data_IF_380927320055
#
_entry.id   IF_380927320055
#
_cell.length_a   1.000
_cell.length_b   1.000
_cell.length_c   1.000
_cell.angle_alpha   90.00
_cell.angle_beta   90.00
_cell.angle_gamma   90.00
#
_symmetry.space_group_name_H-M   'P 1'
#
loop_
_entity.id
_entity.type
_entity.pdbx_description
1 polymer ?
#
# COMPACT_ATOMS: atom_id res chain seq x y z
N UNK A 1 18.75 34.24 10.88
CA UNK A 1 17.94 33.33 10.84
C UNK A 1 18.60 32.13 10.04
N UNK A 2 18.22 31.08 10.10
CA UNK A 2 18.52 29.85 9.22
C UNK A 2 16.95 29.96 9.15
N UNK A 3 17.32 29.77 7.18
CA UNK A 3 16.41 29.90 6.57
C UNK A 3 16.35 28.17 5.93
N UNK A 4 15.95 27.27 6.99
CA UNK A 4 14.98 25.83 6.62
C UNK A 4 14.12 25.71 6.44
N UNK A 5 13.06 24.85 6.39
CA UNK A 5 11.72 24.26 5.99
C UNK A 5 12.05 23.86 7.42
N UNK A 6 11.09 23.81 8.37
CA UNK A 6 10.89 23.18 9.71
C UNK A 6 9.31 23.32 9.81
N UNK A 7 9.00 22.09 11.01
CA UNK A 7 7.51 21.78 11.03
C UNK A 7 6.28 21.85 10.08
N UNK A 8 5.29 21.94 9.79
CA UNK A 8 4.22 22.19 8.80
C UNK A 8 4.07 22.93 7.84
N UNK A 9 4.41 22.71 6.33
CA UNK A 9 3.30 23.44 5.31
C UNK A 9 3.71 22.73 4.30
N UNK A 10 3.00 23.98 3.61
CA UNK A 10 2.92 23.55 2.13
C UNK A 10 3.56 23.96 1.02
N UNK A 11 3.89 23.43 0.07
CA UNK A 11 4.87 23.60 -0.97
C UNK A 11 4.11 23.46 -2.32
N UNK A 12 3.61 23.98 -3.59
CA UNK A 12 3.77 23.99 -4.70
C UNK A 12 4.77 24.17 -6.05
N UNK A 13 4.72 22.74 -6.94
CA UNK A 13 5.92 23.09 -7.80
C UNK A 13 5.23 23.88 -9.09
N UNK A 14 6.22 24.13 -9.86
CA UNK A 14 5.47 24.80 -11.25
C UNK A 14 4.80 23.48 -12.03
N UNK A 15 5.21 22.19 -12.02
CA UNK A 15 4.80 21.16 -12.67
C UNK A 15 2.87 20.41 -12.21
N UNK A 16 2.37 20.95 -11.42
CA UNK A 16 1.23 20.94 -10.63
C UNK A 16 1.59 19.59 -9.46
N UNK A 17 2.62 19.54 -8.93
CA UNK A 17 2.88 18.39 -8.08
C UNK A 17 2.66 20.00 -6.28
N UNK A 18 2.07 19.12 -5.54
CA UNK A 18 2.41 19.27 -4.29
C UNK A 18 2.93 18.58 -3.15
N UNK A 19 3.05 19.37 -2.00
CA UNK A 19 2.96 18.65 -1.20
C UNK A 19 2.99 19.66 0.56
N UNK A 20 1.99 18.55 1.32
CA UNK A 20 1.69 19.35 2.32
C UNK A 20 1.21 18.44 3.70
N UNK A 21 2.43 19.28 4.93
CA UNK A 21 3.05 18.03 5.70
C UNK A 21 4.43 18.43 6.56
N UNK A 22 4.96 17.60 6.68
CA UNK A 22 6.31 18.24 8.06
C UNK A 22 7.31 18.21 7.05
N UNK A 23 8.18 19.43 7.49
CA UNK A 23 9.24 19.55 7.03
C UNK A 23 10.55 19.39 8.15
N UNK A 24 11.57 18.85 7.81
CA UNK A 24 12.76 18.50 8.34
C UNK A 24 14.28 19.11 8.01
N UNK A 25 14.87 20.10 8.48
CA UNK A 25 15.93 20.64 7.67
C UNK A 25 15.75 20.93 6.04
N UNK A 26 15.30 21.40 5.25
CA UNK A 26 14.26 21.52 4.32
C UNK A 26 14.25 20.33 3.02
N UNK A 27 13.99 18.63 4.05
CA UNK A 27 13.71 17.76 3.74
C UNK A 27 12.24 17.87 4.16
N UNK A 28 11.19 16.88 2.66
CA UNK A 28 10.11 16.42 3.24
C UNK A 28 10.38 15.02 4.61
N UNK A 29 9.31 15.24 5.53
CA UNK A 29 9.94 14.08 6.71
C UNK A 29 8.46 13.84 7.14
N UNK A 30 8.58 12.85 8.27
CA UNK A 30 7.40 12.23 9.04
C UNK A 30 6.04 12.62 8.17
N UNK A 31 4.88 12.70 8.34
CA UNK A 31 3.68 12.10 8.06
C UNK A 31 3.34 13.77 6.45
N UNK A 32 3.05 12.70 5.61
CA UNK A 32 2.27 14.43 4.78
C UNK A 32 1.45 13.62 3.36
N UNK A 33 1.15 14.33 2.84
CA UNK A 33 -0.02 14.69 1.58
C UNK A 33 0.96 14.99 0.30
N UNK A 34 1.30 13.91 -0.64
CA UNK A 34 1.82 14.18 -1.85
C UNK A 34 0.96 14.19 -2.85
N UNK A 35 0.86 15.26 -3.74
CA UNK A 35 0.27 15.34 -5.07
C UNK A 35 0.74 15.37 -6.72
N UNK A 36 0.96 14.61 -6.74
CA UNK A 36 2.17 14.62 -8.40
C UNK A 36 1.10 14.82 -9.13
N UNK A 37 1.53 15.95 -10.11
CA UNK A 37 0.73 16.26 -11.49
C UNK A 37 0.13 15.31 -12.25
N UNK A 38 0.52 14.10 -12.44
CA UNK A 38 -0.39 12.87 -13.35
C UNK A 38 -1.50 12.49 -12.48
N UNK A 39 -2.13 13.26 -11.51
CA UNK A 39 -2.72 12.55 -10.30
C UNK A 39 -2.78 11.67 -9.49
N UNK A 40 -1.61 11.18 -9.63
CA UNK A 40 -1.48 9.58 -8.27
C UNK A 40 -1.50 10.74 -6.70
N UNK A 41 -1.43 9.92 -5.87
CA UNK A 41 -1.41 10.98 -4.21
C UNK A 41 -1.17 9.94 -3.44
N UNK A 42 0.06 10.31 -2.93
CA UNK A 42 0.33 9.68 -1.76
C UNK A 42 -0.18 10.84 -0.66
N UNK A 43 -0.27 9.62 0.88
CA UNK A 43 -0.63 9.70 1.71
C UNK A 43 0.06 9.19 3.22
N UNK A 44 1.06 9.75 3.91
CA UNK A 44 1.73 8.45 4.78
C UNK A 44 3.22 9.21 4.94
N UNK A 45 4.15 8.61 5.19
CA UNK A 45 4.99 8.53 6.08
C UNK A 45 6.58 9.17 5.12
N UNK A 46 7.31 9.79 5.40
CA UNK A 46 8.14 10.00 4.73
C UNK A 46 9.78 10.37 5.88
N UNK A 47 11.02 9.97 4.98
CA UNK A 47 12.20 10.54 5.66
C UNK A 47 13.01 10.69 4.95
N UNK A 48 13.64 11.95 5.00
CA UNK A 48 14.77 12.75 3.99
C UNK A 48 14.41 12.64 2.38
N UNK A 49 12.77 13.20 2.46
CA UNK A 49 12.71 12.98 0.78
C UNK A 49 11.79 12.09 0.09
N UNK A 50 12.29 10.58 0.92
CA UNK A 50 11.73 9.23 0.54
C UNK A 50 10.02 8.79 1.18
N UNK A 51 9.40 8.33 0.43
CA UNK A 51 8.63 7.64 1.28
C UNK A 51 9.01 6.16 1.95
N UNK A 52 8.65 6.20 3.24
CA UNK A 52 9.51 5.50 3.96
C UNK A 52 8.43 5.05 5.53
N UNK A 53 8.07 4.19 5.74
CA UNK A 53 7.04 3.77 6.54
C UNK A 53 5.62 3.64 5.57
N UNK A 54 4.65 3.65 6.97
CA UNK A 54 3.10 3.17 6.43
C UNK A 54 2.71 4.36 5.63
N UNK A 55 2.02 4.09 4.51
CA UNK A 55 1.44 4.99 3.56
C UNK A 55 0.10 4.17 2.84
N UNK A 56 -0.84 5.00 2.71
CA UNK A 56 -1.58 5.04 1.08
C UNK A 56 -1.24 5.68 -0.55
N UNK A 57 -1.20 4.91 -1.57
CA UNK A 57 -1.04 5.53 -2.64
C UNK A 57 -2.57 5.09 -3.56
N UNK A 58 -3.26 6.09 -4.05
CA UNK A 58 -4.00 6.32 -4.88
C UNK A 58 -3.82 6.53 -6.49
N UNK A 59 -3.31 6.07 -7.27
CA UNK A 59 -3.21 5.98 -8.53
C UNK A 59 -4.30 6.51 -9.49
N UNK A 60 -3.91 7.42 -10.36
CA UNK A 60 -4.90 7.81 -11.24
C UNK A 60 -5.84 6.97 -12.05
N UNK A 61 -5.43 5.62 -12.29
CA UNK A 61 -6.33 4.71 -13.00
C UNK A 61 -7.39 4.00 -11.94
N UNK A 62 -7.55 4.64 -10.64
CA UNK A 62 -8.04 3.88 -9.83
C UNK A 62 -7.46 3.08 -8.82
N UNK A 63 -6.27 2.67 -8.99
CA UNK A 63 -5.39 1.91 -8.30
C UNK A 63 -5.51 1.96 -7.02
N UNK A 64 -5.02 1.86 -6.03
CA UNK A 64 -4.80 1.75 -4.46
C UNK A 64 -3.80 0.88 -3.72
N UNK A 65 -3.08 1.67 -2.75
CA UNK A 65 -2.07 0.60 -2.27
C UNK A 65 -2.18 1.38 -1.24
N UNK A 66 -2.18 0.68 -0.15
CA UNK A 66 -1.97 0.78 1.74
C UNK A 66 -1.10 -0.34 2.03
N UNK A 67 0.12 0.34 2.80
CA UNK A 67 1.29 -0.94 3.17
C UNK A 67 2.21 0.17 3.76
N UNK A 68 3.45 -0.81 3.93
CA UNK A 68 4.82 -0.40 4.16
C UNK A 68 5.39 -0.10 3.13
N UNK A 69 6.46 1.22 3.48
CA UNK A 69 7.43 1.45 2.35
C UNK A 69 8.80 1.91 3.11
N UNK A 70 9.58 1.31 2.25
CA UNK A 70 11.18 1.06 2.62
C UNK A 70 12.05 1.75 1.42
N UNK A 71 12.36 3.31 1.16
CA UNK A 71 13.18 3.99 0.63
C UNK A 71 12.07 3.82 -0.65
N UNK A 72 11.39 4.62 -1.10
CA UNK A 72 10.19 4.56 -2.28
C UNK A 72 9.55 3.57 -2.77
N UNK A 73 10.06 2.18 -2.14
CA UNK A 73 9.38 0.95 -2.37
C UNK A 73 8.68 0.33 -1.60
N UNK A 74 7.92 -0.78 -2.07
CA UNK A 74 7.02 -1.54 -1.33
C UNK A 74 7.58 -2.39 -0.59
N UNK A 75 7.16 -2.39 0.67
CA UNK A 75 8.13 -3.15 1.49
C UNK A 75 7.08 -3.95 2.66
N UNK A 76 7.44 -5.30 2.92
CA UNK A 76 6.67 -5.96 4.38
C UNK A 76 5.28 -6.00 3.65
N UNK A 77 4.21 -5.78 4.36
CA UNK A 77 2.89 -6.12 4.46
C UNK A 77 2.17 -4.83 3.67
N UNK A 78 1.36 -5.22 2.95
CA UNK A 78 0.32 -4.43 1.89
C UNK A 78 -1.02 -5.35 1.13
N UNK A 79 -1.89 -4.05 1.32
CA UNK A 79 -2.83 -4.22 0.67
C UNK A 79 -3.00 -3.44 -0.43
N UNK A 80 -3.22 -4.35 -1.89
CA UNK A 80 -3.19 -3.28 -3.32
C UNK A 80 -4.27 -4.13 -3.97
N UNK A 81 -5.19 -2.91 -4.66
CA UNK A 81 -6.32 -3.14 -5.27
C UNK A 81 -6.50 -2.76 -5.89
N UNK A 82 -6.60 -3.50 -7.35
CA UNK A 82 -7.23 -3.00 -8.95
C UNK A 82 -8.74 -3.02 -8.84
N UNK A 83 -9.08 -2.26 -9.36
CA UNK A 83 -10.57 -2.11 -10.06
C UNK A 83 -11.10 -3.48 -10.65
N UNK A 84 -12.40 -3.45 -10.65
CA UNK A 84 -13.22 -4.39 -10.28
C UNK A 84 -12.91 -5.70 -9.74
N UNK A 85 -12.93 -5.40 -8.36
CA UNK A 85 -12.70 -6.15 -7.07
C UNK A 85 -11.48 -7.11 -7.35
N UNK A 86 -10.66 -7.04 -7.57
CA UNK A 86 -9.04 -7.47 -7.59
C UNK A 86 -8.43 -6.82 -6.54
N UNK A 87 -7.91 -7.87 -5.44
CA UNK A 87 -7.27 -7.27 -4.82
C UNK A 87 -5.78 -8.43 -4.04
N UNK A 88 -5.17 -8.20 -3.68
CA UNK A 88 -3.27 -8.97 -3.52
C UNK A 88 -3.39 -8.23 -2.08
N UNK A 89 -3.55 -8.89 -0.44
CA UNK A 89 -3.65 -9.07 0.31
C UNK A 89 -2.31 -9.76 0.74
N UNK A 90 -0.80 -9.20 1.48
CA UNK A 90 0.80 -9.99 1.47
C UNK A 90 1.28 -9.38 1.60
N UNK A 91 2.74 -9.84 0.79
CA UNK A 91 3.71 -9.50 1.38
C UNK A 91 4.73 -8.78 0.48
N UNK A 92 5.57 -7.82 0.84
CA UNK A 92 6.30 -7.12 -0.53
C UNK A 92 7.53 -7.06 -0.61
N UNK A 93 8.46 -6.90 -1.16
CA UNK A 93 10.06 -7.05 -1.12
C UNK A 93 10.27 -5.83 -2.24
N UNK A 94 11.22 -4.78 -2.29
CA UNK A 94 11.59 -4.01 -3.06
C UNK A 94 10.79 -3.76 -4.44
N UNK A 95 9.26 -3.19 -4.12
CA UNK A 95 8.58 -2.73 -4.74
C UNK A 95 7.85 -4.27 -5.79
N UNK A 96 7.90 -5.24 -5.33
CA UNK A 96 7.45 -6.76 -5.69
C UNK A 96 6.43 -7.42 -4.79
N UNK A 97 5.70 -8.02 -5.43
CA UNK A 97 5.25 -8.76 -4.36
C UNK A 97 5.86 -10.14 -4.24
N UNK A 98 6.34 -10.33 -3.03
CA UNK A 98 7.01 -11.75 -2.31
C UNK A 98 6.78 -11.61 -0.90
N UNK A 99 6.02 -13.31 -0.86
CA UNK A 99 5.89 -13.77 0.16
C UNK A 99 4.53 -14.40 0.47
N UNK A 100 4.06 -14.88 1.45
CA UNK A 100 2.41 -15.08 1.36
C UNK A 100 1.43 -14.22 1.03
N UNK A 101 0.39 -14.84 0.40
CA UNK A 101 -0.48 -13.47 0.21
C UNK A 101 -2.25 -14.34 -0.43
N UNK A 102 -2.81 -13.72 0.39
CA UNK A 102 -4.76 -13.71 -0.29
C UNK A 102 -4.76 -12.72 -1.17
N UNK A 103 -5.07 -13.64 -2.55
CA UNK A 103 -5.43 -13.37 -3.77
C UNK A 103 -7.15 -13.16 -4.09
N UNK A 104 -7.69 -12.57 -4.52
CA UNK A 104 -9.19 -12.13 -4.77
C UNK A 104 -9.63 -11.83 -6.20
N UNK A 105 -10.42 -12.08 -6.77
CA UNK A 105 -11.03 -11.69 -8.16
C UNK A 105 -12.07 -11.98 -8.43
N UNK A 106 -12.99 -10.81 -7.94
CA UNK A 106 -14.63 -11.19 -7.72
C UNK A 106 -14.70 -11.87 -6.54
N UNK A 107 -15.47 -13.01 -6.83
CA UNK A 107 -15.52 -13.88 -5.59
C UNK A 107 -14.63 -14.91 -5.80
N UNK A 108 -14.31 -15.23 -6.48
CA UNK A 108 -12.86 -16.29 -6.15
C UNK A 108 -11.42 -15.69 -5.17
N UNK A 109 -11.58 -16.47 -4.46
CA UNK A 109 -10.03 -16.51 -2.74
C UNK A 109 -9.39 -17.48 -2.93
N UNK A 110 -8.23 -17.31 -3.33
CA UNK A 110 -7.07 -17.63 -3.45
C UNK A 110 -5.69 -17.46 -2.55
N UNK A 111 -5.17 -18.62 -2.13
CA UNK A 111 -4.16 -18.36 -1.18
C UNK A 111 -2.81 -19.13 -1.67
N UNK A 112 -1.59 -18.07 -1.84
CA UNK A 112 -0.90 -18.47 -2.19
C UNK A 112 0.89 -17.87 -2.01
N UNK A 113 1.66 -18.16 -2.77
CA UNK A 113 3.41 -17.58 -2.38
C UNK A 113 3.60 -16.77 -3.48
N UNK A 114 4.26 -15.91 -3.65
CA UNK A 114 4.82 -15.11 -4.62
C UNK A 114 6.70 -14.32 -3.94
N UNK A 115 7.07 -14.78 -5.11
CA UNK A 115 8.50 -14.43 -5.07
C UNK A 115 9.19 -13.86 -6.19
N UNK A 116 9.70 -12.36 -6.06
CA UNK A 116 10.41 -11.42 -7.37
C UNK A 116 9.30 -11.16 -8.22
N UNK A 117 7.55 -11.35 -7.67
CA UNK A 117 6.50 -10.72 -8.65
C UNK A 117 5.87 -11.60 -9.05
N UNK A 118 6.25 -13.33 -8.86
CA UNK A 118 5.77 -13.78 -10.04
C UNK A 118 4.96 -14.80 -8.64
N UNK A 119 4.01 -15.49 -9.39
CA UNK A 119 3.26 -16.55 -7.64
C UNK A 119 3.88 -18.06 -8.34
N UNK A 120 4.49 -18.69 -7.27
CA UNK A 120 5.14 -19.74 -7.06
C UNK A 120 3.93 -21.07 -7.08
N UNK A 121 3.24 -20.55 -5.84
CA UNK A 121 2.64 -21.61 -5.52
C UNK A 121 1.26 -21.87 -5.13
N UNK A 122 -0.25 -22.25 -5.53
CA UNK A 122 -1.33 -21.65 -4.86
C UNK A 122 -1.35 -22.87 -3.75
N UNK A 123 -1.98 -22.69 -2.60
CA UNK A 123 -2.31 -23.65 -1.24
C UNK A 123 -3.54 -24.34 -1.54
N UNK A 124 -3.80 -25.45 -1.20
CA UNK A 124 -5.09 -26.21 -1.01
C UNK A 124 -6.32 -25.23 -0.71
N UNK A 125 -6.22 -24.60 0.43
CA UNK A 125 -7.09 -24.02 1.31
C UNK A 125 -6.41 -23.39 1.95
N UNK A 126 -7.17 -22.43 2.94
CA UNK A 126 -7.12 -21.50 4.00
C UNK A 126 -6.11 -22.18 5.23
N UNK A 127 -5.99 -23.25 5.63
CA UNK A 127 -6.07 -23.93 6.96
C UNK A 127 -4.57 -24.08 6.06
N UNK A 128 -4.26 -24.65 4.74
CA UNK A 128 -2.62 -24.72 4.59
C UNK A 128 -2.03 -23.39 5.06
N UNK A 129 -2.56 -23.02 3.99
CA UNK A 129 -1.82 -20.89 4.06
C UNK A 129 -2.20 -20.69 5.36
N UNK A 130 -2.37 -20.80 6.17
CA UNK A 130 -2.22 -20.36 7.59
C UNK A 130 -1.53 -21.45 8.55
N UNK A 131 -1.38 -22.39 8.59
CA UNK A 131 -0.37 -23.52 8.50
C UNK A 131 0.93 -23.47 8.54
N UNK A 132 1.33 -22.88 7.51
CA UNK A 132 2.65 -22.19 6.60
C UNK A 132 3.22 -20.44 6.71
N UNK A 133 1.75 -19.94 7.44
CA UNK A 133 2.82 -18.08 7.97
C UNK A 133 3.76 -18.37 9.01
N UNK A 134 4.74 -17.62 8.75
CA UNK A 134 6.00 -17.75 9.65
C UNK A 134 4.92 -16.88 11.07
N UNK A 135 5.57 -17.50 11.88
CA UNK A 135 5.43 -16.67 13.53
C UNK A 135 5.57 -15.11 13.36
N UNK A 136 6.48 -14.28 12.85
CA UNK A 136 6.42 -13.16 12.26
C UNK A 136 5.83 -12.05 11.45
N UNK A 137 4.83 -13.15 10.84
CA UNK A 137 3.78 -12.51 10.17
C UNK A 137 2.61 -12.71 10.82
N UNK A 138 2.06 -13.89 11.92
CA UNK A 138 1.11 -13.98 12.38
C UNK A 138 0.23 -12.90 12.67
N UNK A 139 0.87 -11.49 13.18
CA UNK A 139 0.43 -10.40 13.22
C UNK A 139 -0.16 -9.65 12.34
N UNK A 140 -0.01 -10.03 10.83
CA UNK A 140 -1.10 -9.89 9.57
C UNK A 140 -2.50 -11.08 9.97
N UNK A 141 -2.35 -11.97 10.57
CA UNK A 141 -3.52 -13.00 10.30
C UNK A 141 -5.11 -12.49 9.97
N UNK A 142 -5.37 -11.47 11.03
CA UNK A 142 -6.48 -10.83 10.90
C UNK A 142 -6.83 -10.51 9.31
N UNK A 143 -5.76 -9.42 8.50
CA UNK A 143 -6.26 -8.96 7.64
C UNK A 143 -6.59 -9.89 6.20
N UNK A 144 -6.15 -11.42 6.42
CA UNK A 144 -6.17 -12.66 5.46
C UNK A 144 -7.95 -13.15 6.27
N UNK A 145 -8.21 -12.50 7.36
CA UNK A 145 -9.74 -12.87 7.38
C UNK A 145 -10.41 -12.31 6.44
N UNK A 146 -10.15 -10.74 6.58
CA UNK A 146 -11.21 -9.50 5.88
C UNK A 146 -12.02 -10.50 4.12
N UNK A 147 -12.89 -10.37 5.04
CA UNK A 147 -13.91 -10.46 3.14
C UNK A 147 -13.68 -8.86 2.15
N UNK A 148 -14.84 -9.21 1.33
CA UNK A 148 -14.49 -7.53 0.21
C UNK A 148 -15.10 -6.53 1.06
N UNK A 149 -15.69 -6.41 1.81
CA UNK A 149 -16.58 -5.30 1.87
C UNK A 149 -15.67 -5.03 2.86
N UNK A 150 -15.05 -5.51 3.86
CA UNK A 150 -14.18 -4.91 4.78
C UNK A 150 -12.69 -4.52 4.15
N UNK A 151 -12.65 -4.90 3.29
CA UNK A 151 -11.51 -4.50 2.40
C UNK A 151 -12.08 -2.71 1.65
N UNK A 152 -13.16 -2.99 1.26
CA UNK A 152 -13.66 -2.03 0.53
C UNK A 152 -13.87 -0.88 1.51
N UNK A 153 -14.11 -1.03 2.45
CA UNK A 153 -14.54 0.07 3.77
C UNK A 153 -13.38 0.40 4.25
N UNK A 154 -12.19 -0.18 4.48
CA UNK A 154 -11.25 0.20 4.42
C UNK A 154 -10.54 1.27 3.62
N UNK A 155 -10.76 0.88 2.13
CA UNK A 155 -10.13 2.09 1.37
C UNK A 155 -10.94 2.87 1.04
N UNK A 156 -12.38 3.27 1.18
CA UNK A 156 -13.28 3.93 1.14
C UNK A 156 -14.03 3.52 -0.48
N UNK A 157 -13.88 2.06 -0.61
CA UNK A 157 -14.52 1.92 -2.17
C UNK A 157 -15.77 1.73 -2.30
N UNK A 158 -16.74 2.57 -2.76
CA UNK A 158 -17.80 2.28 -3.11
C UNK A 158 -17.99 1.08 -4.02
N UNK A 159 -19.28 0.01 -3.72
CA UNK A 159 -19.32 -1.00 -4.60
C UNK A 159 -20.25 -0.86 -5.86
N UNK A 160 -19.26 -0.66 -6.65
CA UNK A 160 -20.26 -0.88 -8.12
C UNK A 160 -20.63 -2.11 -8.29
N UNK A 161 -22.36 -2.81 -7.98
CA UNK A 161 -23.09 -3.57 -8.62
C UNK A 161 -22.59 -3.68 -9.98
N UNK A 162 -21.92 -4.55 -10.81
CA UNK A 162 -22.09 -5.19 -12.41
C UNK A 162 -23.59 -5.34 -12.33
N UNK A 163 -24.52 -4.65 -12.85
CA UNK A 163 -25.50 -4.84 -13.24
C UNK A 163 -25.89 -5.52 -14.70
#
# INVERSE_FOLDING_TARGET
MNNKKEGIGTYNWADGTSYKGEWKNNLIHGFGIYSYGCGKIYTGMWKKNHIHGYGECIYSDGKKYFGYYKMDKKNGFGIFYWPKNKYYIGFWKDGKQNGMAKFIKGNNIKYGIWKEGKKEKWFQNKEEFIINLNPTDEKYSNYFEWDVNEINDFFDIEIIEDN
#
